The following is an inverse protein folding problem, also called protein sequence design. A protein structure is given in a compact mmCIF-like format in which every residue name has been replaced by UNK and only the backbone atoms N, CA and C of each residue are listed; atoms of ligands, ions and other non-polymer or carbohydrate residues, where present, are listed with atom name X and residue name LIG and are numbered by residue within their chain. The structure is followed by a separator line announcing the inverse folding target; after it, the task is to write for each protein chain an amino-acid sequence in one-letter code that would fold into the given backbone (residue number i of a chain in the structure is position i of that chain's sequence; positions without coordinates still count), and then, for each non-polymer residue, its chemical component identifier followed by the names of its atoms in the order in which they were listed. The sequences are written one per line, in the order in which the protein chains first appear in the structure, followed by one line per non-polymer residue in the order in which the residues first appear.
data_IF_207256274397
#
_entry.id   IF_207256274397
#
_cell.length_a   1.000
_cell.length_b   1.000
_cell.length_c   1.000
_cell.angle_alpha   90.00
_cell.angle_beta   90.00
_cell.angle_gamma   90.00
#
_symmetry.space_group_name_H-M   'P 1'
#
loop_
_entity.id
_entity.type
_entity.pdbx_description
1 polymer ?
#
# COMPACT_ATOMS: atom_id res chain seq x y z
N UNK A 1 15.00 1.85 -7.67
CA UNK A 1 14.05 1.07 -6.75
C UNK A 1 13.04 0.55 -7.79
N UNK A 2 12.72 -0.66 -8.19
CA UNK A 2 11.78 -1.69 -8.72
C UNK A 2 10.32 -0.96 -8.14
N UNK A 3 9.31 -1.16 -9.05
CA UNK A 3 8.19 -1.18 -9.37
C UNK A 3 7.41 -2.30 -9.38
N UNK A 4 6.46 -2.08 -8.01
CA UNK A 4 5.59 -3.54 -7.84
C UNK A 4 4.24 -3.32 -9.39
N UNK A 5 3.88 -2.21 -9.42
CA UNK A 5 2.76 -1.97 -10.96
C UNK A 5 3.44 -1.37 -12.15
N UNK A 6 3.09 -1.26 -12.88
CA UNK A 6 3.36 -0.91 -14.02
C UNK A 6 2.29 0.19 -14.22
N UNK A 7 2.48 1.38 -15.26
CA UNK A 7 1.08 2.90 -15.26
C UNK A 7 0.48 1.74 -15.99
N UNK A 8 0.45 1.14 -16.98
CA UNK A 8 -0.51 0.05 -17.52
C UNK A 8 -1.32 -0.53 -16.90
N UNK A 9 -1.16 -1.50 -16.16
CA UNK A 9 -1.47 -2.27 -15.14
C UNK A 9 -2.32 -1.33 -14.58
N UNK A 10 -2.40 0.30 -13.76
CA UNK A 10 -2.63 0.81 -12.97
C UNK A 10 -4.18 1.55 -13.89
N UNK A 11 -3.72 1.94 -15.27
CA UNK A 11 -5.11 1.83 -16.19
C UNK A 11 -6.40 1.20 -16.07
N UNK A 12 -5.66 -0.61 -15.66
CA UNK A 12 -6.90 -1.30 -15.67
C UNK A 12 -7.93 -1.39 -14.37
N UNK A 13 -7.19 -0.31 -13.51
CA UNK A 13 -8.62 -0.74 -12.40
C UNK A 13 -8.71 1.25 -12.21
N UNK A 14 -7.91 1.92 -12.94
CA UNK A 14 -8.91 3.78 -12.79
C UNK A 14 -8.79 4.38 -13.95
N UNK A 15 -9.68 5.00 -14.56
CA UNK A 15 -9.58 5.62 -15.77
C UNK A 15 -8.63 7.26 -15.75
N UNK A 16 -7.41 7.02 -16.77
CA UNK A 16 -6.36 8.01 -16.75
C UNK A 16 -6.30 8.65 -17.82
N UNK A 17 -6.68 10.23 -18.18
CA UNK A 17 -6.77 10.91 -18.91
C UNK A 17 -5.57 10.86 -19.43
N UNK A 18 -5.48 10.26 -21.46
CA UNK A 18 -4.53 10.13 -22.41
C UNK A 18 -3.38 11.31 -22.66
N UNK A 19 -3.65 12.27 -21.58
CA UNK A 19 -2.68 13.39 -21.49
C UNK A 19 -1.77 13.43 -20.56
N UNK A 20 -1.91 12.36 -19.82
CA UNK A 20 -0.77 12.04 -18.43
C UNK A 20 -0.06 11.63 -18.61
N UNK A 21 1.25 12.08 -18.53
CA UNK A 21 2.42 11.35 -18.60
C UNK A 21 2.62 10.25 -17.62
N UNK A 22 3.24 8.85 -18.13
CA UNK A 22 3.38 7.90 -17.66
C UNK A 22 4.52 7.93 -16.25
N UNK A 23 5.37 8.61 -16.97
CA UNK A 23 6.51 8.80 -15.65
C UNK A 23 6.03 9.85 -14.59
N UNK A 24 4.56 10.78 -14.52
CA UNK A 24 3.93 11.50 -13.52
C UNK A 24 3.72 10.21 -12.58
N UNK A 25 3.07 9.37 -13.24
CA UNK A 25 2.27 8.31 -12.82
C UNK A 25 2.98 7.72 -12.15
N UNK A 26 4.21 7.10 -12.98
CA UNK A 26 5.47 6.43 -11.80
C UNK A 26 5.67 6.92 -10.50
N UNK A 27 6.28 8.22 -10.64
CA UNK A 27 6.10 8.72 -9.39
C UNK A 27 5.10 8.18 -7.98
N UNK A 28 4.10 8.50 -8.57
CA UNK A 28 3.30 8.20 -7.34
C UNK A 28 3.07 6.62 -7.25
N UNK A 29 3.20 5.66 -7.82
CA UNK A 29 3.88 4.25 -7.57
C UNK A 29 4.45 4.22 -6.76
N UNK A 30 5.69 4.74 -7.17
CA UNK A 30 7.04 4.97 -5.72
C UNK A 30 6.14 5.22 -4.91
N UNK A 31 5.72 6.41 -4.60
CA UNK A 31 5.30 7.18 -3.01
C UNK A 31 3.85 6.08 -2.57
N UNK A 32 3.06 5.23 -3.16
CA UNK A 32 2.53 4.51 -2.54
C UNK A 32 3.11 3.15 -1.89
N UNK A 33 3.99 2.67 -2.88
CA UNK A 33 4.98 1.38 -2.36
C UNK A 33 5.70 1.66 -0.92
N UNK A 34 6.23 3.10 -0.77
CA UNK A 34 7.10 3.15 0.20
C UNK A 34 5.91 3.79 1.65
N UNK A 35 5.07 4.71 1.16
CA UNK A 35 4.31 5.29 1.85
C UNK A 35 3.27 4.27 2.98
N UNK A 36 2.56 3.46 1.71
CA UNK A 36 1.48 2.47 2.08
C UNK A 36 2.00 1.06 2.41
N UNK A 37 2.14 0.62 0.73
CA UNK A 37 2.18 -0.75 0.96
C UNK A 37 3.66 -1.14 1.62
N UNK A 38 4.87 -1.00 2.02
CA UNK A 38 5.78 -1.44 2.59
C UNK A 38 5.40 -1.08 4.46
N UNK A 39 4.94 -0.45 5.00
CA UNK A 39 4.43 -0.09 6.12
C UNK A 39 3.38 -1.51 6.46
N UNK A 40 2.68 -1.86 5.54
CA UNK A 40 1.83 -2.96 5.27
C UNK A 40 2.14 -4.54 5.66
N UNK A 41 3.04 -4.59 4.51
CA UNK A 41 3.90 -5.62 4.62
C UNK A 41 4.92 -5.54 5.65
N UNK A 42 5.31 -4.79 6.52
CA UNK A 42 6.34 -4.83 7.04
C UNK A 42 7.25 -4.88 6.23
N UNK A 43 9.03 -4.87 6.50
CA UNK A 43 10.46 -4.27 5.88
C UNK A 43 10.90 -5.44 5.30
N UNK A 44 10.68 -6.79 6.06
CA UNK A 44 11.35 -7.65 6.08
C UNK A 44 10.76 -8.39 4.33
N UNK A 45 8.86 -8.65 4.76
CA UNK A 45 8.19 -9.25 3.81
C UNK A 45 8.19 -8.40 2.45
N UNK A 46 8.43 -6.98 2.30
CA UNK A 46 8.85 -6.27 1.21
C UNK A 46 9.97 -6.14 0.33
N UNK A 47 10.89 -6.36 1.29
CA UNK A 47 12.12 -6.45 0.30
C UNK A 47 12.61 -7.43 -0.05
N UNK A 48 12.31 -8.94 0.99
CA UNK A 48 12.08 -10.45 0.48
C UNK A 48 11.40 -10.44 -1.47
N UNK A 49 9.86 -9.84 -1.37
CA UNK A 49 9.05 -9.91 -2.51
C UNK A 49 9.93 -9.11 -3.44
N UNK A 50 10.56 -7.76 -3.23
CA UNK A 50 12.00 -7.19 -4.24
C UNK A 50 12.20 -7.65 -5.04
N UNK A 51 13.14 -9.02 -4.19
CA UNK A 51 14.22 -9.51 -4.77
C UNK A 51 13.72 -10.55 -6.16
N UNK A 52 12.51 -11.11 -5.58
CA UNK A 52 11.65 -11.56 -7.06
C UNK A 52 11.30 -10.81 -7.66
N UNK A 53 11.31 -9.55 -8.08
CA UNK A 53 10.98 -8.86 -9.14
C UNK A 53 11.55 -8.71 -10.38
N UNK A 54 11.19 -8.63 -11.25
CA UNK A 54 12.15 -8.08 -12.62
C UNK A 54 12.18 -6.63 -12.14
N UNK A 55 13.21 -5.78 -13.44
CA UNK A 55 13.50 -4.30 -13.53
C UNK A 55 12.32 -3.47 -14.55
N UNK A 56 11.01 -4.33 -14.51
CA UNK A 56 10.10 -3.71 -15.36
C UNK A 56 8.85 -3.47 -14.17
N UNK A 57 9.29 -4.46 -12.99
CA UNK A 57 8.32 -4.72 -12.09
C UNK A 57 7.43 -6.04 -12.23
N UNK A 58 7.94 -6.40 -13.11
CA UNK A 58 6.94 -8.06 -13.01
C UNK A 58 7.83 -9.12 -12.42
N UNK A 59 6.45 -10.05 -11.61
CA UNK A 59 7.19 -10.89 -11.07
C UNK A 59 8.37 -12.11 -12.07
N UNK A 60 9.63 -12.32 -11.48
CA UNK A 60 10.36 -13.59 -12.26
C UNK A 60 9.62 -15.01 -11.88
N UNK A 61 10.15 -15.52 -13.38
CA UNK A 61 9.81 -16.75 -13.91
C UNK A 61 9.85 -17.35 -12.98
N UNK A 62 11.23 -18.15 -12.07
CA UNK A 62 11.40 -18.24 -11.11
C UNK A 62 11.01 -18.10 -9.84
N UNK A 63 10.26 -17.13 -9.72
CA UNK A 63 10.25 -16.65 -8.40
C UNK A 63 9.04 -18.05 -7.93
N UNK A 64 9.01 -18.15 -6.52
CA UNK A 64 8.34 -19.09 -5.44
C UNK A 64 6.59 -18.61 -5.78
N UNK A 65 5.52 -19.83 -6.37
CA UNK A 65 4.53 -19.87 -6.49
C UNK A 65 3.78 -18.67 -5.27
N UNK A 66 3.65 -18.73 -4.14
CA UNK A 66 3.29 -18.02 -2.98
C UNK A 66 3.65 -16.13 -3.21
N UNK A 67 4.76 -15.81 -3.98
CA UNK A 67 5.06 -14.44 -4.50
C UNK A 67 4.24 -13.94 -5.84
N UNK A 68 4.34 -15.06 -6.79
CA UNK A 68 3.06 -14.66 -7.80
C UNK A 68 1.52 -14.48 -7.61
N UNK A 69 1.35 -15.38 -6.41
CA UNK A 69 -0.28 -15.18 -6.03
C UNK A 69 -0.42 -14.35 -4.90
N UNK A 70 0.96 -14.15 -4.38
CA UNK A 70 0.49 -12.45 -3.33
C UNK A 70 0.76 -11.41 -4.10
N UNK A 71 1.12 -11.06 -5.66
CA UNK A 71 1.17 -10.00 -6.84
C UNK A 71 0.14 -10.13 -7.44
N UNK A 72 -0.12 -10.98 -8.26
CA UNK A 72 -1.32 -11.09 -9.21
C UNK A 72 -2.37 -11.52 -8.66
N UNK A 73 -2.48 -12.48 -7.54
CA UNK A 73 -3.70 -12.89 -6.79
C UNK A 73 -4.07 -14.26 -7.08
N UNK A 74 -4.93 -14.82 -6.93
CA UNK A 74 -5.03 -16.19 -6.96
C UNK A 74 -6.60 -16.62 -6.16
N UNK A 75 -6.99 -18.04 -6.49
CA UNK A 75 -8.14 -18.54 -6.21
C UNK A 75 -7.63 -19.99 -5.19
N UNK A 76 -7.85 -20.08 -4.22
CA UNK A 76 -7.66 -20.72 -3.54
C UNK A 76 -8.76 -20.97 -1.91
N UNK A 77 -8.80 -22.21 -1.59
CA UNK A 77 -10.00 -22.97 -0.12
C UNK A 77 -9.01 -22.54 1.06
N UNK A 78 -9.62 -21.73 1.86
CA UNK A 78 -9.48 -21.17 3.09
C UNK A 78 -9.36 -22.67 4.12
N UNK A 79 -9.02 -22.51 5.53
CA UNK A 79 -9.04 -23.42 6.29
C UNK A 79 -10.27 -24.20 6.28
N UNK A 80 -11.60 -23.81 6.50
CA UNK A 80 -12.76 -23.96 6.36
C UNK A 80 -13.16 -24.70 4.61
N UNK A 81 -12.78 -25.22 3.81
CA UNK A 81 -12.60 -25.31 2.49
C UNK A 81 -13.47 -24.26 1.22
N UNK A 82 -13.66 -23.12 1.85
CA UNK A 82 -14.72 -22.21 1.08
C UNK A 82 -13.70 -21.60 0.34
N UNK A 83 -14.16 -21.93 -1.24
CA UNK A 83 -13.25 -20.54 -2.67
C UNK A 83 -13.65 -19.57 -2.00
N UNK A 84 -11.86 -18.72 -2.09
CA UNK A 84 -11.69 -17.67 -1.63
C UNK A 84 -11.13 -16.89 -3.15
N UNK A 85 -11.76 -15.69 -3.95
CA UNK A 85 -10.96 -15.23 -4.62
C UNK A 85 -10.00 -13.90 -3.84
N UNK A 86 -8.74 -13.79 -4.38
CA UNK A 86 -7.55 -12.82 -4.01
C UNK A 86 -7.12 -12.46 -5.18
N UNK A 87 -7.40 -10.91 -5.39
CA UNK A 87 -7.03 -10.12 -6.61
C UNK A 87 -5.87 -9.39 -6.29
N UNK A 88 -4.86 -9.79 -4.88
CA UNK A 88 -3.38 -9.62 -5.21
C UNK A 88 -3.02 -8.14 -4.81
N UNK A 89 -1.43 -7.87 -4.53
CA UNK A 89 -1.25 -6.61 -4.45
C UNK A 89 -1.70 -5.44 -5.38
N UNK A 90 -1.80 -5.49 -6.88
CA UNK A 90 -1.79 -5.01 -7.70
C UNK A 90 -2.70 -3.83 -7.30
N UNK A 91 -4.47 -4.17 -7.31
CA UNK A 91 -5.31 -3.24 -6.67
C UNK A 91 -5.11 -2.27 -5.65
N UNK A 92 -4.15 -2.81 -4.30
CA UNK A 92 -3.97 -2.05 -3.66
C UNK A 92 -2.85 -1.11 -3.86
N UNK A 93 -2.06 -1.12 -4.68
CA UNK A 93 -1.11 -0.39 -5.31
C UNK A 93 -1.87 0.70 -6.43
N UNK A 94 -2.62 0.19 -6.81
CA UNK A 94 -3.01 0.93 -7.70
C UNK A 94 -4.19 2.47 -7.43
N UNK A 95 -4.68 1.67 -5.93
CA UNK A 95 -6.16 2.74 -5.42
C UNK A 95 -4.77 3.94 -4.74
N UNK A 96 -3.69 3.27 -3.80
CA UNK A 96 -2.89 4.01 -3.21
C UNK A 96 -2.38 5.14 -4.00
N UNK A 97 -1.74 4.70 -4.87
CA UNK A 97 -0.98 5.90 -6.53
C UNK A 97 -1.87 6.68 -6.86
N UNK A 98 -3.06 6.27 -6.65
CA UNK A 98 -4.54 7.10 -8.09
C UNK A 98 -4.46 7.99 -7.01
N UNK A 99 -4.70 7.57 -5.57
CA UNK A 99 -5.38 8.69 -3.98
C UNK A 99 -4.40 9.86 -4.06
N UNK A 100 -3.26 9.65 -4.30
CA UNK A 100 -1.45 9.99 -4.09
C UNK A 100 -1.42 11.22 -5.43
N UNK A 101 -1.75 10.76 -6.44
CA UNK A 101 -2.02 11.42 -7.79
C UNK A 101 -3.13 12.37 -7.87
N UNK A 102 -4.46 12.57 -7.37
CA UNK A 102 -5.28 12.92 -7.06
C UNK A 102 -5.03 14.35 -5.93
N UNK A 103 -4.75 13.64 -4.84
CA UNK A 103 -3.69 14.84 -3.71
C UNK A 103 -2.68 15.62 -4.69
N UNK A 104 -2.13 15.56 -5.00
CA UNK A 104 -0.99 16.20 -5.53
C UNK A 104 -1.13 16.86 -7.13
N UNK A 105 -2.15 16.30 -8.11
CA UNK A 105 -2.40 17.39 -9.21
C UNK A 105 -3.29 18.31 -8.55
N UNK A 106 -3.99 18.27 -7.59
CA UNK A 106 -4.39 19.81 -7.34
C UNK A 106 -3.35 20.68 -7.37
N UNK A 107 -2.45 20.43 -7.31
CA UNK A 107 -1.45 21.63 -6.79
C UNK A 107 -0.03 21.69 -8.08
N UNK A 108 0.28 22.59 -8.66
CA UNK A 108 1.14 22.79 -9.43
C UNK A 108 2.23 23.63 -8.74
N UNK A 109 3.64 23.26 -9.02
CA UNK A 109 4.85 24.17 -8.57
C UNK A 109 5.24 24.67 -9.58
N UNK A 110 5.11 26.33 -9.99
CA UNK A 110 5.71 26.75 -10.77
C UNK A 110 6.93 27.72 -10.30
N UNK A 111 7.91 28.48 -10.97
CA UNK A 111 8.71 29.32 -10.62
C UNK A 111 8.58 30.74 -9.45
N UNK A 112 7.20 31.35 -9.87
CA UNK A 112 6.58 32.15 -8.44
C UNK A 112 5.57 31.74 -7.62
N UNK A 113 5.74 30.11 -7.08
CA UNK A 113 5.19 29.39 -6.24
C UNK A 113 4.21 28.25 -6.48
N UNK A 114 3.36 27.67 -5.37
CA UNK A 114 2.19 26.56 -5.98
C UNK A 114 0.95 27.32 -6.58
N UNK A 115 0.44 27.07 -7.73
CA UNK A 115 -0.74 27.73 -7.75
C UNK A 115 -1.85 26.44 -7.91
N UNK A 116 -3.19 26.66 -8.36
CA UNK A 116 -4.12 25.28 -8.56
C UNK A 116 -4.40 25.58 -9.89
N UNK A 117 -4.54 24.72 -10.24
CA UNK A 117 -5.18 24.60 -12.30
C UNK A 117 -6.33 24.73 -12.14
N UNK A 118 -6.87 26.00 -12.91
CA UNK A 118 -7.77 26.87 -13.34
C UNK A 118 -7.78 26.71 -15.11
N UNK A 119 -8.99 25.56 -15.60
CA UNK A 119 -8.99 26.08 -16.73
C UNK A 119 -10.12 26.75 -17.42
N UNK A 120 -9.88 27.83 -17.86
CA UNK A 120 -10.75 28.50 -18.43
C UNK A 120 -12.00 28.24 -19.30
N UNK A 121 -12.06 26.77 -19.26
CA UNK A 121 -13.46 26.59 -20.00
C UNK A 121 -14.08 25.31 -18.66
N UNK A 122 -13.47 24.95 -17.23
CA UNK A 122 -14.59 24.45 -16.84
C UNK A 122 -13.79 24.37 -15.22
N UNK A 123 -14.46 24.63 -14.08
CA UNK A 123 -14.34 25.05 -13.25
C UNK A 123 -13.98 23.97 -12.13
N UNK A 124 -12.75 24.35 -11.46
CA UNK A 124 -11.88 23.65 -10.36
C UNK A 124 -13.02 22.77 -9.59
N UNK A 125 -12.24 21.39 -9.14
CA UNK A 125 -13.16 20.71 -8.05
C UNK A 125 -13.17 21.73 -6.63
N UNK A 126 -13.79 22.33 -5.99
CA UNK A 126 -13.41 22.30 -4.74
C UNK A 126 -12.57 21.41 -3.98
N UNK A 127 -11.87 22.09 -2.92
CA UNK A 127 -10.78 21.43 -2.11
C UNK A 127 -11.43 20.17 -1.26
N UNK A 128 -13.11 20.64 -0.77
CA UNK A 128 -13.58 19.35 0.23
C UNK A 128 -13.89 18.31 -0.72
N UNK A 129 -13.96 18.45 -2.07
CA UNK A 129 -14.53 17.45 -2.94
C UNK A 129 -13.29 16.48 -3.47
N UNK A 130 -12.17 17.36 -3.47
CA UNK A 130 -10.55 16.73 -4.14
C UNK A 130 -10.18 15.89 -3.04
N UNK A 131 -10.59 16.44 -1.71
CA UNK A 131 -10.88 15.30 -0.29
C UNK A 131 -11.40 14.35 -0.20
N UNK A 132 -12.86 14.42 -0.52
CA UNK A 132 -13.65 13.06 -0.73
C UNK A 132 -13.48 11.82 -1.18
N UNK A 133 -12.63 12.67 -2.52
CA UNK A 133 -12.28 11.37 -3.76
C UNK A 133 -11.20 10.90 -3.68
N UNK A 134 -9.89 11.24 -3.05
CA UNK A 134 -8.93 11.17 -1.79
C UNK A 134 -9.08 9.91 -1.20
N UNK A 135 -10.04 10.17 -0.31
CA UNK A 135 -10.81 9.33 0.94
C UNK A 135 -11.41 7.94 0.07
N UNK A 136 -12.25 8.08 -0.89
CA UNK A 136 -12.84 7.05 -1.69
C UNK A 136 -11.42 6.05 -2.11
N UNK A 137 -10.42 6.85 -2.49
CA UNK A 137 -9.33 5.47 -2.95
C UNK A 137 -9.01 5.31 -2.43
N UNK A 138 -8.80 5.65 -0.87
CA UNK A 138 -7.71 5.06 -0.22
C UNK A 138 -8.87 4.25 0.50
N UNK A 139 -10.17 4.49 0.92
CA UNK A 139 -11.18 3.70 1.45
C UNK A 139 -11.18 1.89 0.11
N UNK A 140 -10.81 2.22 -1.05
CA UNK A 140 -11.20 1.28 -1.72
C UNK A 140 -9.80 0.46 -1.52
N UNK A 141 -8.59 1.06 -1.91
CA UNK A 141 -7.14 0.55 -1.22
C UNK A 141 -7.24 -0.39 -0.12
N UNK A 142 -7.73 0.20 0.62
CA UNK A 142 -8.00 -0.51 2.11
C UNK A 142 -8.81 -1.45 1.99
N UNK A 143 -9.60 -1.59 1.51
CA UNK A 143 -10.64 -2.79 1.26
C UNK A 143 -9.72 -4.15 0.54
N UNK A 144 -8.96 -3.92 -0.76
CA UNK A 144 -8.13 -4.87 -0.84
C UNK A 144 -6.72 -5.20 -0.17
N UNK A 145 -6.66 -4.29 0.35
CA UNK A 145 -5.21 -4.79 1.40
C UNK A 145 -5.77 -5.41 2.60
N UNK A 146 -6.96 -5.12 3.04
CA UNK A 146 -8.00 -6.40 3.75
C UNK A 146 -8.00 -7.86 3.28
N UNK A 147 -8.31 -7.94 2.23
CA UNK A 147 -8.48 -8.81 1.62
C UNK A 147 -7.03 -9.71 1.37
N UNK A 148 -6.04 -8.61 1.11
CA UNK A 148 -4.43 -9.31 1.12
C UNK A 148 -3.85 -9.64 2.43
N UNK A 149 -4.70 -8.86 4.06
CA UNK A 149 -4.26 -9.11 5.27
C UNK A 149 -4.95 -10.65 5.60
N UNK A 150 -6.26 -10.70 4.98
CA UNK A 150 -6.84 -12.19 4.91
C UNK A 150 -5.46 -13.40 4.42
N UNK A 151 -5.14 -13.23 3.32
CA UNK A 151 -4.75 -14.21 2.23
C UNK A 151 -3.41 -14.63 2.98
N UNK A 152 -2.34 -13.56 4.18
CA UNK A 152 -1.28 -13.44 4.45
C UNK A 152 -1.54 -14.46 5.75
N UNK A 153 -2.50 -14.18 6.26
CA UNK A 153 -3.15 -14.92 7.54
C UNK A 153 -3.55 -16.28 6.62
N UNK A 154 -4.00 -16.65 5.95
CA UNK A 154 -4.58 -17.80 5.62
C UNK A 154 -3.16 -19.03 4.91
N UNK A 155 -2.29 -18.18 4.49
CA UNK A 155 -0.48 -18.82 4.04
C UNK A 155 0.12 -18.19 5.06
N UNK A 156 -0.16 -18.51 6.35
CA UNK A 156 1.13 -17.85 7.23
C UNK A 156 2.37 -18.33 7.22
N UNK A 157 2.48 -19.79 6.92
CA UNK A 157 3.17 -21.21 6.23
C UNK A 157 4.14 -20.39 5.22
N UNK A 158 3.91 -20.03 4.43
CA UNK A 158 4.87 -19.40 3.26
C UNK A 158 4.97 -18.15 3.30
N UNK A 159 4.84 -17.25 4.54
CA UNK A 159 5.51 -15.85 4.37
C UNK A 159 5.25 -16.09 5.96
N UNK A 160 6.60 -16.55 6.35
CA UNK A 160 7.42 -16.31 7.91
C UNK A 160 7.92 -15.39 8.58
N UNK A 161 8.08 -14.34 7.19
CA UNK A 161 8.78 -13.02 7.69
C UNK A 161 7.71 -11.97 8.08
N UNK A 162 6.46 -12.34 7.84
CA UNK A 162 5.45 -11.57 7.83
C UNK A 162 4.41 -11.78 9.29
N UNK A 163 4.23 -10.38 10.09
CA UNK A 163 3.99 -10.22 10.63
C UNK A 163 2.78 -9.41 11.47
N UNK A 164 1.56 -9.89 11.47
CA UNK A 164 0.38 -9.07 11.96
C UNK A 164 0.63 -8.50 13.07
N UNK A 165 0.36 -6.99 12.68
CA UNK A 165 0.42 -5.52 13.60
C UNK A 165 -0.48 -4.79 13.47
N UNK A 166 -1.06 -4.72 14.88
CA UNK A 166 -2.53 -3.65 14.54
C UNK A 166 -2.19 -2.14 14.32
N UNK A 167 -0.56 -2.01 14.42
CA UNK A 167 0.10 -0.60 13.32
C UNK A 167 0.39 -0.80 12.44
N UNK A 168 0.27 -1.95 11.70
CA UNK A 168 0.27 -1.77 10.07
C UNK A 168 -1.21 -2.12 9.59
N UNK A 169 -2.54 -1.82 10.49
CA UNK A 169 -3.65 -1.52 10.11
C UNK A 169 -4.01 -0.18 10.60
N UNK A 170 -3.46 0.89 11.22
CA UNK A 170 -3.48 2.06 11.50
C UNK A 170 -2.81 2.83 10.72
N UNK A 171 -1.66 2.08 9.97
CA UNK A 171 -0.65 2.81 9.41
C UNK A 171 -1.26 3.09 7.41
N UNK A 172 -2.41 2.59 7.37
CA UNK A 172 -3.14 2.68 6.29
C UNK A 172 -4.24 3.55 6.41
N UNK A 173 -4.48 4.34 7.86
CA UNK A 173 -5.42 5.40 7.68
C UNK A 173 -4.96 6.46 7.40
N UNK A 174 -5.74 7.68 6.83
CA UNK A 174 -5.39 9.07 6.21
C UNK A 174 -5.35 9.88 6.98
N UNK A 175 -4.15 10.95 6.34
CA UNK A 175 -3.85 12.24 6.79
C UNK A 175 -1.75 12.05 6.62
N UNK A 176 -1.30 13.53 6.94
CA UNK A 176 -0.18 13.62 6.68
C UNK A 176 0.51 13.21 8.27
N UNK A 177 1.13 12.40 8.47
CA UNK A 177 1.93 11.96 9.41
C UNK A 177 3.33 12.55 9.60
N UNK A 178 4.18 13.20 11.09
CA UNK A 178 5.53 13.12 11.45
C UNK A 178 5.53 12.31 12.01
N UNK A 179 5.91 10.71 11.95
CA UNK A 179 5.88 9.58 12.62
C UNK A 179 7.39 9.46 13.40
N UNK A 180 7.59 9.75 14.75
CA UNK A 180 8.59 9.44 15.53
C UNK A 180 9.05 7.76 15.17
N UNK A 181 10.10 7.64 15.49
CA UNK A 181 10.72 6.12 15.07
C UNK A 181 10.95 5.68 16.42
N UNK A 182 9.26 5.28 16.76
CA UNK A 182 8.86 4.20 17.74
C UNK A 182 10.11 3.00 17.96
N UNK A 183 10.36 2.61 19.03
CA UNK A 183 11.07 1.07 19.48
C UNK A 183 10.07 0.03 19.20
N UNK A 184 9.01 0.32 19.13
CA UNK A 184 8.13 -0.79 19.27
C UNK A 184 7.46 -0.69 18.00
N UNK A 185 7.85 -0.06 16.73
CA UNK A 185 6.78 0.16 15.60
C UNK A 185 8.00 -0.93 14.55
N UNK A 186 6.75 -1.62 13.77
CA UNK A 186 6.96 -2.44 12.86
C UNK A 186 7.72 -4.13 13.64
N UNK A 187 6.63 -5.03 12.98
CA UNK A 187 7.28 -5.95 13.20
C UNK A 187 7.72 -6.93 14.66
N UNK A 188 7.56 -6.54 15.54
CA UNK A 188 7.77 -6.63 17.23
C UNK A 188 7.03 -8.22 17.11
N UNK A 189 7.76 -8.97 17.73
CA UNK A 189 6.66 -10.12 17.98
C UNK A 189 5.54 -9.89 19.32
N UNK A 190 3.96 -10.11 18.82
CA UNK A 190 3.13 -9.80 19.93
C UNK A 190 3.52 -10.14 21.22
N UNK A 191 4.42 -11.81 21.21
CA UNK A 191 4.79 -12.65 22.00
C UNK A 191 5.59 -12.06 23.32
N UNK A 192 6.18 -10.73 23.00
CA UNK A 192 6.76 -10.29 23.75
C UNK A 192 6.60 -9.12 24.46
N UNK A 193 4.93 -8.67 24.32
CA UNK A 193 4.05 -8.00 25.14
C UNK A 193 3.66 -8.61 26.80
N UNK A 194 3.65 -10.17 26.59
CA UNK A 194 2.72 -10.74 27.84
C UNK A 194 3.82 -10.94 28.75
N UNK A 195 4.95 -10.11 28.97
CA UNK A 195 5.79 -10.17 29.87
C UNK A 195 5.80 -8.37 30.08
N UNK A 196 4.40 -8.59 30.90
CA UNK A 196 4.46 -7.87 32.27
C UNK A 196 5.67 -7.54 33.05
N UNK A 197 6.58 -7.46 33.10
CA UNK A 197 7.42 -6.77 34.07
C UNK A 197 6.51 -6.07 35.06
N UNK A 198 6.09 -6.68 36.31
CA UNK A 198 5.76 -6.44 37.27
C UNK A 198 6.67 -5.67 37.55
N UNK A 199 6.84 -4.26 37.65
CA UNK A 199 7.52 -3.23 38.86
C UNK A 199 6.52 -3.08 40.13
N UNK A 200 6.72 -4.75 40.82
CA UNK A 200 6.08 -4.40 41.86
C UNK A 200 7.60 -4.83 42.85
N UNK A 201 8.48 -4.81 43.16
CA UNK A 201 9.26 -5.30 44.44
C UNK A 201 10.85 -4.09 44.32
N UNK A 202 10.86 -2.76 44.32
CA UNK A 202 11.54 -2.22 45.05
C UNK A 202 11.43 -0.96 45.63
N UNK A 203 10.65 -1.32 46.75
CA UNK A 203 9.81 -0.38 47.95
C UNK A 203 10.34 -1.65 49.02
N UNK A 204 11.06 -1.73 49.42
CA UNK A 204 11.80 -2.55 50.95
C UNK A 204 12.58 -1.77 51.29
#
# INVERSE_FOLDING_TARGET
MKNLITPAALQQYEDIAANIKPERIKAFILKAQELDLKPFLGYALYYDLITHLEDDGNIKDDAPQHYKDLLNGCEYLDELGYLVLYQGLHPVLAYFAFARFIEADAVHYTPTGPVTKRYENADALPAKDIVKLVQQQRSTANAYANDTERFLIDHKENFPAWHYNLENKRSRQPGPRIRGVDKTDFNYPSELLDSDFFITDFFN
#
